data_IF_242125384379
#
_entry.id   IF_242125384379
#
_cell.length_a   1.000
_cell.length_b   1.000
_cell.length_c   1.000
_cell.angle_alpha   90.00
_cell.angle_beta   90.00
_cell.angle_gamma   90.00
#
_symmetry.space_group_name_H-M   'P 1'
#
loop_
_entity.id
_entity.type
_entity.pdbx_description
1 polymer ?
#
# COMPACT_ATOMS: atom_id res chain seq x y z
N UNK A 1 30.68 54.40 -20.90
CA UNK A 1 31.82 53.44 -19.95
C UNK A 1 31.26 52.51 -19.17
N UNK A 2 31.48 50.69 -19.68
CA UNK A 2 32.42 50.36 -20.75
C UNK A 2 31.48 49.15 -20.50
N UNK A 3 31.40 48.70 -21.70
CA UNK A 3 32.10 47.84 -22.73
C UNK A 3 33.27 46.72 -22.35
N UNK A 4 32.86 45.12 -21.83
CA UNK A 4 33.88 44.44 -22.71
C UNK A 4 32.75 43.20 -23.09
N UNK A 5 32.58 42.86 -24.53
CA UNK A 5 33.60 42.10 -25.75
C UNK A 5 33.60 40.93 -25.29
N UNK A 6 33.22 39.81 -25.78
CA UNK A 6 34.22 38.95 -26.79
C UNK A 6 33.29 38.17 -27.51
N UNK A 7 33.69 38.19 -29.29
CA UNK A 7 32.87 37.84 -30.04
C UNK A 7 34.05 36.17 -30.93
N UNK A 8 33.00 35.68 -31.42
CA UNK A 8 33.66 34.92 -32.68
C UNK A 8 32.68 33.46 -33.11
N UNK A 9 32.29 33.00 -33.61
CA UNK A 9 32.85 33.38 -35.25
C UNK A 9 33.29 32.33 -35.55
N UNK A 10 33.03 30.80 -37.08
CA UNK A 10 32.19 31.12 -38.04
C UNK A 10 31.71 30.52 -38.53
N UNK A 11 30.80 29.29 -39.61
CA UNK A 11 31.67 28.83 -40.74
C UNK A 11 30.96 27.56 -41.04
N UNK A 12 29.93 27.29 -41.46
CA UNK A 12 30.36 26.66 -42.95
C UNK A 12 30.37 24.94 -42.93
N UNK A 13 29.40 23.67 -43.47
CA UNK A 13 29.43 24.03 -44.59
C UNK A 13 28.24 22.87 -44.56
N UNK A 14 28.09 22.19 -46.19
CA UNK A 14 26.91 21.39 -46.85
C UNK A 14 27.97 20.26 -47.41
N UNK A 15 27.83 19.36 -47.64
CA UNK A 15 28.76 17.86 -47.51
C UNK A 15 27.43 16.55 -48.34
N UNK A 16 27.84 16.29 -49.26
CA UNK A 16 26.95 15.10 -50.03
C UNK A 16 27.74 13.94 -49.60
N UNK A 17 27.54 12.58 -49.51
CA UNK A 17 27.89 11.29 -49.68
C UNK A 17 27.89 10.14 -49.54
N UNK A 18 26.63 9.46 -49.55
CA UNK A 18 27.24 8.31 -50.78
C UNK A 18 28.15 6.96 -50.23
N UNK A 19 27.43 6.25 -50.19
CA UNK A 19 28.43 4.88 -50.30
C UNK A 19 27.62 3.45 -49.70
N UNK A 20 27.50 2.47 -50.95
CA UNK A 20 27.23 1.18 -50.60
C UNK A 20 28.19 0.43 -49.74
N UNK A 21 27.99 -0.83 -49.29
CA UNK A 21 28.72 -1.70 -48.89
C UNK A 21 28.52 -2.70 -48.23
N UNK A 22 28.11 -4.09 -48.63
CA UNK A 22 28.86 -5.64 -48.55
C UNK A 22 28.39 -6.18 -47.94
N UNK A 23 28.16 -6.94 -47.44
CA UNK A 23 27.66 -8.81 -48.21
C UNK A 23 28.31 -9.35 -46.46
N UNK A 24 27.39 -10.48 -46.30
CA UNK A 24 28.03 -12.25 -46.34
C UNK A 24 26.83 -12.68 -46.72
N UNK A 25 27.17 -13.89 -47.51
CA UNK A 25 26.19 -14.91 -48.04
C UNK A 25 26.47 -16.34 -47.74
N UNK A 26 25.20 -16.63 -47.36
CA UNK A 26 25.33 -18.45 -47.87
C UNK A 26 24.64 -18.79 -48.08
N UNK A 27 24.57 -19.48 -49.40
CA UNK A 27 23.20 -19.92 -50.23
C UNK A 27 23.66 -22.04 -50.02
N UNK A 28 22.61 -22.17 -50.33
CA UNK A 28 22.09 -23.83 -50.12
C UNK A 28 20.91 -24.01 -51.02
N UNK A 29 20.68 -24.51 -52.09
CA UNK A 29 19.65 -24.60 -52.79
C UNK A 29 19.38 -26.44 -53.20
N UNK A 30 17.83 -26.31 -53.48
CA UNK A 30 17.54 -27.52 -54.22
C UNK A 30 16.10 -27.61 -54.94
N UNK A 31 15.70 -27.65 -56.22
CA UNK A 31 14.49 -27.50 -56.65
C UNK A 31 13.63 -28.89 -57.08
N UNK A 32 12.41 -29.10 -57.70
CA UNK A 32 10.93 -28.21 -57.49
C UNK A 32 10.34 -29.49 -57.95
N UNK A 33 8.82 -28.47 -57.21
CA UNK A 33 7.39 -28.78 -58.23
C UNK A 33 6.91 -30.58 -57.66
N UNK A 34 5.31 -30.34 -57.39
CA UNK A 34 4.15 -30.43 -58.21
C UNK A 34 2.99 -29.60 -58.04
N UNK A 35 2.38 -29.08 -58.23
CA UNK A 35 0.98 -28.61 -58.14
C UNK A 35 0.14 -29.63 -58.64
N UNK A 36 -0.81 -30.16 -57.89
CA UNK A 36 -2.59 -29.80 -58.05
C UNK A 36 -3.33 -30.03 -57.57
N UNK A 37 -4.57 -29.15 -57.60
CA UNK A 37 -5.66 -29.64 -57.12
C UNK A 37 -6.54 -28.17 -56.97
N UNK A 38 -7.46 -27.46 -57.54
CA UNK A 38 -8.90 -26.58 -56.79
C UNK A 38 -9.94 -27.01 -56.41
N UNK A 39 -10.41 -26.43 -55.50
CA UNK A 39 -11.63 -26.41 -56.09
C UNK A 39 -12.60 -25.31 -55.42
N UNK A 40 -13.27 -24.43 -56.38
CA UNK A 40 -14.64 -24.13 -56.35
C UNK A 40 -14.96 -22.97 -54.90
N UNK A 41 -16.18 -22.25 -55.26
CA UNK A 41 -16.45 -20.70 -54.66
C UNK A 41 -16.96 -20.73 -53.40
N UNK A 42 -16.38 -20.29 -52.60
CA UNK A 42 -17.06 -19.64 -50.95
C UNK A 42 -18.08 -18.12 -51.20
N UNK A 43 -19.26 -18.79 -50.92
CA UNK A 43 -20.28 -17.98 -50.60
C UNK A 43 -20.37 -17.58 -49.22
N UNK A 44 -20.43 -16.18 -48.98
CA UNK A 44 -21.09 -15.39 -47.93
C UNK A 44 -22.15 -15.92 -47.02
N UNK A 45 -22.52 -16.77 -45.84
CA UNK A 45 -23.97 -16.56 -45.15
C UNK A 45 -23.09 -16.20 -43.87
N UNK A 46 -23.98 -15.81 -43.02
CA UNK A 46 -23.94 -15.39 -41.87
C UNK A 46 -23.79 -16.50 -40.67
N UNK A 47 -22.87 -16.54 -39.57
CA UNK A 47 -23.31 -17.19 -38.34
C UNK A 47 -22.21 -16.68 -37.46
N UNK A 48 -22.20 -16.67 -36.14
CA UNK A 48 -21.83 -16.19 -35.09
C UNK A 48 -20.23 -16.54 -35.15
N UNK A 49 -19.12 -15.43 -34.15
CA UNK A 49 -17.88 -15.90 -33.68
C UNK A 49 -17.87 -16.52 -32.26
N UNK A 50 -17.49 -17.26 -32.05
CA UNK A 50 -17.23 -18.21 -30.73
C UNK A 50 -16.69 -17.24 -29.99
N UNK A 51 -17.63 -17.78 -28.06
CA UNK A 51 -17.21 -17.19 -26.89
C UNK A 51 -15.68 -17.78 -26.42
N UNK A 52 -14.84 -16.41 -27.25
CA UNK A 52 -13.72 -17.10 -26.33
C UNK A 52 -13.32 -16.70 -24.68
N UNK A 53 -13.04 -17.57 -23.97
CA UNK A 53 -13.05 -18.26 -22.84
C UNK A 53 -12.20 -16.77 -22.05
N UNK A 54 -12.52 -15.92 -21.37
CA UNK A 54 -12.20 -14.88 -20.91
C UNK A 54 -11.34 -15.14 -19.24
N UNK A 55 -9.92 -14.86 -19.62
CA UNK A 55 -9.25 -15.06 -18.16
C UNK A 55 -9.99 -14.58 -17.10
N UNK A 56 -10.15 -14.87 -15.90
CA UNK A 56 -10.44 -14.51 -15.12
C UNK A 56 -9.91 -12.86 -14.75
N UNK A 57 -10.52 -11.91 -14.68
CA UNK A 57 -10.46 -10.30 -14.04
C UNK A 57 -9.69 -10.51 -12.64
N UNK A 58 -8.64 -9.95 -12.62
CA UNK A 58 -8.09 -9.64 -11.51
C UNK A 58 -9.30 -9.23 -10.68
N UNK A 59 -8.80 -9.13 -8.82
CA UNK A 59 -9.44 -8.15 -8.38
C UNK A 59 -9.51 -7.11 -8.47
N UNK A 60 -11.33 -6.54 -8.87
CA UNK A 60 -10.85 -4.85 -9.22
C UNK A 60 -11.17 -4.25 -10.53
N UNK A 61 -10.27 -5.38 -11.32
CA UNK A 61 -10.85 -4.72 -12.68
C UNK A 61 -11.94 -4.65 -13.31
N UNK A 62 -13.04 -4.24 -14.21
CA UNK A 62 -14.23 -4.17 -14.20
C UNK A 62 -13.87 -4.43 -16.29
N UNK A 63 -14.92 -5.52 -16.60
CA UNK A 63 -15.10 -5.37 -18.67
C UNK A 63 -15.36 -3.68 -18.78
N UNK A 64 -15.00 -3.50 -19.89
CA UNK A 64 -15.67 -2.66 -20.88
C UNK A 64 -17.02 -2.64 -20.64
N UNK A 65 -17.71 -1.84 -20.51
CA UNK A 65 -19.20 -1.68 -21.02
C UNK A 65 -19.87 -0.77 -22.31
N UNK A 66 -20.55 -1.64 -23.24
CA UNK A 66 -21.38 -0.37 -24.50
C UNK A 66 -22.05 0.02 -23.87
N UNK A 67 -22.98 0.95 -23.38
CA UNK A 67 -24.18 1.72 -22.74
C UNK A 67 -24.71 1.87 -24.09
N UNK A 68 -25.88 1.91 -23.83
CA UNK A 68 -27.51 2.83 -24.67
C UNK A 68 -28.02 3.32 -23.67
N UNK A 69 -28.45 4.46 -24.51
CA UNK A 69 -29.63 4.97 -23.97
C UNK A 69 -30.92 4.02 -22.36
N UNK A 70 -31.42 3.27 -22.86
CA UNK A 70 -32.09 2.08 -21.68
C UNK A 70 -31.14 1.54 -20.95
N UNK A 71 -29.64 1.87 -21.15
CA UNK A 71 -29.11 0.80 -19.74
C UNK A 71 -28.05 2.12 -19.22
N UNK A 72 -27.90 3.26 -19.40
CA UNK A 72 -26.95 4.30 -19.13
C UNK A 72 -27.45 4.29 -17.41
N UNK A 73 -28.79 4.56 -17.17
CA UNK A 73 -29.19 4.57 -15.71
C UNK A 73 -28.51 3.19 -14.51
N UNK A 74 -28.40 2.13 -15.39
CA UNK A 74 -27.62 1.32 -14.67
C UNK A 74 -26.39 0.91 -14.87
N UNK A 75 -25.98 1.38 -16.14
CA UNK A 75 -24.53 1.01 -15.53
C UNK A 75 -23.62 2.44 -15.80
N UNK A 76 -24.23 3.24 -15.73
CA UNK A 76 -23.50 4.56 -15.21
C UNK A 76 -23.96 5.08 -14.04
N UNK A 77 -25.27 5.39 -13.90
CA UNK A 77 -25.59 6.14 -12.40
C UNK A 77 -26.07 5.11 -11.32
N UNK A 78 -26.42 4.38 -12.00
CA UNK A 78 -26.66 3.41 -10.78
C UNK A 78 -25.57 2.58 -10.29
N UNK A 79 -24.49 2.02 -11.04
CA UNK A 79 -23.18 1.20 -10.83
C UNK A 79 -21.96 2.16 -10.10
N UNK A 80 -22.23 3.66 -10.24
CA UNK A 80 -21.83 4.99 -9.75
C UNK A 80 -21.39 5.06 -8.23
N UNK A 81 -23.01 4.06 -7.63
CA UNK A 81 -22.86 4.61 -6.26
C UNK A 81 -22.12 3.31 -5.42
N UNK A 82 -21.81 2.78 -6.32
CA UNK A 82 -20.54 1.43 -5.72
C UNK A 82 -19.86 1.69 -6.08
N UNK A 83 -19.28 2.23 -7.12
CA UNK A 83 -17.71 2.56 -7.91
C UNK A 83 -17.51 3.03 -8.73
N UNK A 84 -16.62 4.44 -9.28
CA UNK A 84 -16.65 4.92 -9.99
C UNK A 84 -17.17 4.80 -11.64
N UNK A 85 -17.28 5.59 -12.40
CA UNK A 85 -17.93 4.89 -13.62
C UNK A 85 -17.45 6.52 -14.89
N UNK A 86 -16.34 5.84 -15.59
CA UNK A 86 -15.63 6.77 -16.48
C UNK A 86 -16.60 6.58 -17.96
N UNK A 87 -17.13 7.45 -18.49
CA UNK A 87 -17.71 7.32 -19.73
C UNK A 87 -17.08 7.81 -20.99
N UNK A 88 -17.09 7.63 -21.50
CA UNK A 88 -16.54 7.74 -23.46
C UNK A 88 -16.97 8.03 -24.24
N UNK A 89 -17.59 8.88 -24.69
CA UNK A 89 -18.60 9.65 -25.54
C UNK A 89 -17.78 9.70 -26.78
N UNK A 90 -18.30 8.89 -28.01
CA UNK A 90 -17.33 9.02 -29.00
C UNK A 90 -18.79 8.49 -30.07
N UNK A 91 -18.13 8.56 -31.31
CA UNK A 91 -18.87 7.69 -32.53
C UNK A 91 -17.53 7.61 -33.74
N UNK A 92 -18.16 6.80 -34.50
CA UNK A 92 -17.38 5.71 -35.54
C UNK A 92 -16.67 7.06 -36.51
N UNK A 93 -16.75 8.04 -37.02
CA UNK A 93 -16.58 8.90 -37.64
C UNK A 93 -15.62 9.90 -37.11
N UNK A 94 -15.86 10.22 -36.02
CA UNK A 94 -14.54 10.80 -35.39
C UNK A 94 -13.09 10.41 -34.92
N UNK A 95 -12.38 10.48 -35.92
CA UNK A 95 -11.11 10.49 -36.03
C UNK A 95 -10.25 10.56 -34.59
N UNK A 96 -9.95 11.70 -33.70
CA UNK A 96 -9.73 11.49 -32.63
C UNK A 96 -9.90 10.58 -31.78
N UNK A 97 -11.15 10.05 -31.77
CA UNK A 97 -11.87 9.25 -30.90
C UNK A 97 -10.96 7.74 -30.84
N UNK A 98 -10.53 7.64 -32.33
CA UNK A 98 -9.59 6.31 -32.67
C UNK A 98 -8.82 6.04 -32.07
N UNK A 99 -8.22 7.54 -31.64
CA UNK A 99 -6.43 7.46 -31.01
C UNK A 99 -6.99 7.60 -29.63
N UNK A 100 -7.49 7.97 -28.75
CA UNK A 100 -8.04 8.13 -27.78
C UNK A 100 -8.30 7.03 -26.72
N UNK A 101 -9.67 6.34 -27.65
CA UNK A 101 -10.21 5.26 -27.04
C UNK A 101 -9.42 3.60 -26.82
N UNK A 102 -8.14 3.21 -27.73
CA UNK A 102 -7.09 2.29 -26.73
C UNK A 102 -6.21 3.06 -25.85
N UNK A 103 -6.13 4.46 -25.67
CA UNK A 103 -5.13 4.94 -24.44
C UNK A 103 -6.45 4.63 -23.09
N UNK A 104 -7.93 5.30 -23.62
CA UNK A 104 -8.01 4.74 -22.21
C UNK A 104 -8.41 3.52 -21.74
N UNK A 105 -8.72 3.22 -22.29
CA UNK A 105 -8.89 1.06 -22.35
C UNK A 105 -8.14 0.91 -21.76
N UNK A 106 -6.55 0.45 -21.88
CA UNK A 106 -5.21 1.16 -21.31
C UNK A 106 -5.43 1.13 -20.57
N UNK A 107 -5.20 2.61 -20.06
CA UNK A 107 -5.60 3.35 -18.38
C UNK A 107 -6.40 2.77 -17.35
N UNK A 108 -7.89 2.75 -18.05
CA UNK A 108 -9.18 1.65 -17.42
C UNK A 108 -8.35 0.85 -16.98
N UNK A 109 -7.30 -0.54 -17.71
CA UNK A 109 -7.22 -1.72 -17.40
C UNK A 109 -6.15 -1.66 -16.40
N UNK A 110 -5.57 -0.73 -15.92
CA UNK A 110 -4.75 -0.59 -14.82
C UNK A 110 -5.22 0.10 -13.51
N UNK A 111 -6.22 0.62 -14.06
CA UNK A 111 -6.90 1.33 -12.87
C UNK A 111 -8.10 0.65 -11.99
N UNK A 112 -7.32 -0.20 -11.31
CA UNK A 112 -8.64 -1.12 -10.28
C UNK A 112 -9.21 -0.46 -9.76
N UNK A 113 -11.32 -0.63 -9.89
CA UNK A 113 -11.89 -0.43 -9.26
C UNK A 113 -12.67 1.48 -9.93
N UNK A 114 -12.15 1.50 -10.61
CA UNK A 114 -13.60 2.30 -12.02
C UNK A 114 -13.44 1.49 -13.22
N UNK A 115 -14.87 1.38 -13.30
CA UNK A 115 -15.41 0.91 -14.51
C UNK A 115 -15.57 1.92 -15.88
N UNK A 116 -14.87 1.32 -17.33
CA UNK A 116 -14.80 2.21 -18.43
C UNK A 116 -16.31 1.60 -19.13
N UNK A 117 -16.94 2.66 -19.36
CA UNK A 117 -18.40 2.31 -20.49
C UNK A 117 -17.94 3.60 -21.43
N UNK A 118 -18.37 2.77 -22.85
CA UNK A 118 -18.16 3.38 -24.25
C UNK A 118 -19.35 3.95 -24.14
N UNK A 119 -20.09 4.75 -24.84
CA UNK A 119 -21.24 4.96 -25.55
C UNK A 119 -21.06 6.25 -26.98
N UNK A 120 -21.38 5.32 -27.82
CA UNK A 120 -21.63 5.82 -29.05
C UNK A 120 -22.79 6.93 -29.29
N UNK A 121 -22.38 8.18 -29.45
CA UNK A 121 -23.59 9.59 -29.33
C UNK A 121 -24.22 9.43 -30.59
N UNK A 122 -23.81 8.69 -31.95
CA UNK A 122 -24.98 8.94 -32.48
C UNK A 122 -25.51 8.06 -32.44
N UNK A 123 -25.48 6.68 -31.84
CA UNK A 123 -26.70 5.49 -31.74
C UNK A 123 -27.67 5.96 -30.72
N UNK A 124 -27.06 6.47 -29.51
CA UNK A 124 -27.60 7.26 -28.62
C UNK A 124 -27.52 8.94 -28.25
N UNK A 125 -28.53 9.69 -28.92
CA UNK A 125 -28.38 11.23 -29.52
C UNK A 125 -28.65 11.69 -27.78
N UNK A 126 -30.21 10.98 -27.35
CA UNK A 126 -30.87 11.59 -26.56
C UNK A 126 -29.76 11.85 -24.79
N UNK A 127 -29.48 10.92 -24.72
CA UNK A 127 -27.82 10.75 -23.59
C UNK A 127 -27.08 12.18 -23.82
N UNK A 128 -26.79 11.76 -24.65
CA UNK A 128 -25.66 12.79 -25.60
C UNK A 128 -26.15 14.22 -25.02
N UNK A 129 -27.05 14.71 -25.63
CA UNK A 129 -28.11 16.02 -25.69
C UNK A 129 -28.35 16.22 -23.85
N UNK A 130 -28.59 15.30 -23.05
CA UNK A 130 -29.01 15.50 -21.51
C UNK A 130 -27.66 15.15 -20.94
N UNK A 131 -26.76 14.92 -21.62
CA UNK A 131 -25.09 15.54 -20.63
C UNK A 131 -24.81 16.78 -21.45
N UNK A 132 -25.27 17.56 -22.15
CA UNK A 132 -24.99 18.36 -22.72
C UNK A 132 -23.48 18.15 -23.97
N UNK A 133 -23.50 17.12 -24.27
CA UNK A 133 -22.20 16.80 -24.88
C UNK A 133 -22.12 17.68 -26.13
N UNK A 134 -21.01 18.46 -26.19
CA UNK A 134 -21.10 19.51 -27.86
C UNK A 134 -19.91 19.31 -28.80
N UNK A 135 -19.12 18.25 -28.39
CA UNK A 135 -17.97 17.70 -29.10
C UNK A 135 -17.77 16.33 -28.78
N UNK A 136 -17.07 15.91 -29.38
CA UNK A 136 -16.32 14.34 -29.17
C UNK A 136 -14.81 14.46 -30.05
N UNK A 137 -14.17 13.44 -29.44
CA UNK A 137 -14.26 13.01 -28.35
C UNK A 137 -14.66 14.05 -26.81
N UNK A 138 -14.87 13.45 -25.98
CA UNK A 138 -16.09 13.88 -24.29
C UNK A 138 -15.63 12.76 -23.60
N UNK A 139 -15.07 13.07 -22.27
CA UNK A 139 -15.41 11.54 -21.25
C UNK A 139 -15.12 12.39 -19.70
N UNK A 140 -16.72 12.08 -19.69
CA UNK A 140 -16.88 11.83 -18.11
C UNK A 140 -16.95 11.21 -17.33
N UNK A 141 -16.62 11.36 -15.85
CA UNK A 141 -16.40 9.72 -14.76
C UNK A 141 -17.64 10.92 -13.98
N UNK A 142 -18.12 9.62 -13.60
CA UNK A 142 -19.70 9.68 -11.99
C UNK A 142 -19.44 9.13 -11.42
N UNK A 143 -19.53 9.91 -10.06
CA UNK A 143 -19.13 9.12 -8.56
C UNK A 143 -20.69 9.41 -7.96
N UNK A 144 -21.21 8.82 -7.11
CA UNK A 144 -22.31 8.83 -6.00
C UNK A 144 -23.23 9.13 -6.74
N UNK A 145 -23.48 8.46 -8.10
CA UNK A 145 -24.79 8.67 -9.08
C UNK A 145 -24.57 10.37 -9.81
N UNK A 146 -23.71 10.87 -9.79
CA UNK A 146 -23.21 12.50 -10.20
C UNK A 146 -22.30 12.59 -11.20
N UNK A 147 -22.16 13.28 -12.19
CA UNK A 147 -21.35 13.68 -12.78
C UNK A 147 -20.24 14.72 -11.45
N UNK A 148 -18.64 13.86 -11.91
CA UNK A 148 -17.62 14.79 -11.04
C UNK A 148 -16.91 15.45 -11.81
N UNK A 149 -16.36 15.02 -12.73
CA UNK A 149 -14.76 15.91 -13.42
C UNK A 149 -15.11 14.88 -15.00
N UNK A 150 -14.64 16.14 -16.25
CA UNK A 150 -14.81 15.35 -17.72
C UNK A 150 -13.60 16.50 -17.77
N UNK A 151 -13.17 15.70 -19.32
CA UNK A 151 -12.55 16.56 -20.44
C UNK A 151 -12.89 16.32 -21.72
N UNK A 152 -12.62 17.17 -22.55
CA UNK A 152 -12.78 17.30 -24.34
C UNK A 152 -11.83 16.97 -24.85
N UNK A 153 -11.62 16.23 -25.92
CA UNK A 153 -10.86 16.36 -27.04
C UNK A 153 -9.71 15.18 -26.30
N UNK A 154 -9.16 14.74 -27.36
CA UNK A 154 -8.12 13.81 -27.63
C UNK A 154 -6.52 14.21 -26.46
N UNK A 155 -6.56 13.70 -25.65
CA UNK A 155 -5.51 13.97 -24.65
C UNK A 155 -3.97 12.80 -24.61
N UNK A 156 -2.57 13.20 -24.44
CA UNK A 156 -1.56 11.93 -23.80
C UNK A 156 -2.34 11.47 -22.69
N UNK A 157 -1.51 10.21 -22.95
CA UNK A 157 -1.74 9.12 -22.06
C UNK A 157 -1.69 9.44 -20.56
N UNK A 158 -0.88 10.25 -20.47
CA UNK A 158 -0.10 10.97 -19.01
C UNK A 158 -1.59 11.39 -18.35
N UNK A 159 -2.07 12.51 -18.78
CA UNK A 159 -3.53 13.42 -18.73
C UNK A 159 -4.37 12.34 -18.96
N UNK A 160 -4.34 11.44 -19.39
CA UNK A 160 -5.61 9.84 -19.41
C UNK A 160 -5.35 9.58 -17.36
N UNK A 161 -4.07 8.99 -17.48
CA UNK A 161 -3.91 8.72 -16.25
C UNK A 161 -3.76 9.25 -15.24
N UNK A 162 -3.66 10.57 -15.23
CA UNK A 162 -3.85 11.30 -13.85
C UNK A 162 -5.23 11.56 -13.63
N UNK A 163 -6.05 11.64 -14.59
CA UNK A 163 -7.72 11.73 -14.93
C UNK A 163 -8.13 10.43 -13.75
N UNK A 164 -8.00 9.50 -14.48
CA UNK A 164 -8.70 7.94 -13.89
C UNK A 164 -7.74 7.81 -12.40
N UNK A 165 -6.55 8.54 -11.81
CA UNK A 165 -5.75 8.23 -10.87
C UNK A 165 -6.85 9.14 -9.94
N UNK A 166 -6.96 10.45 -10.37
CA UNK A 166 -7.74 11.47 -9.53
C UNK A 166 -8.87 11.05 -8.69
N UNK A 167 -9.71 10.24 -9.72
CA UNK A 167 -11.12 9.74 -9.97
C UNK A 167 -11.49 8.68 -9.06
N UNK A 168 -10.20 8.05 -9.33
CA UNK A 168 -9.65 6.45 -8.11
C UNK A 168 -9.47 6.91 -7.04
N UNK A 169 -8.79 7.96 -6.49
CA UNK A 169 -8.65 8.80 -5.11
C UNK A 169 -9.91 9.56 -4.67
N UNK A 170 -10.80 9.92 -5.46
CA UNK A 170 -12.02 11.00 -5.35
C UNK A 170 -12.86 9.82 -4.50
N UNK A 171 -13.01 9.17 -4.82
CA UNK A 171 -13.94 7.63 -4.93
C UNK A 171 -13.21 6.72 -3.72
N UNK A 172 -12.12 6.98 -3.23
CA UNK A 172 -11.24 5.79 -2.30
C UNK A 172 -11.34 4.81 -3.09
N UNK A 173 -11.42 3.94 -4.21
CA UNK A 173 -10.83 3.06 -4.85
C UNK A 173 -10.16 3.29 -6.68
N UNK A 174 -9.27 2.71 -6.28
CA UNK A 174 -7.69 2.49 -7.18
C UNK A 174 -6.46 3.66 -6.85
N UNK A 175 -5.65 3.23 -6.80
CA UNK A 175 -4.13 3.47 -6.23
C UNK A 175 -4.02 2.55 -4.81
N UNK A 176 -2.81 2.03 -4.08
CA UNK A 176 -2.36 1.82 -3.02
C UNK A 176 -3.55 2.79 -2.00
N UNK A 177 -4.74 2.44 -0.98
CA UNK A 177 -5.19 3.10 -0.17
C UNK A 177 -3.77 4.06 0.51
N UNK A 178 -3.76 5.51 0.25
CA UNK A 178 -3.31 6.52 0.96
C UNK A 178 -2.79 6.20 2.52
N UNK A 179 -3.99 5.83 3.26
CA UNK A 179 -4.26 5.67 4.29
C UNK A 179 -3.17 4.41 4.94
N UNK A 180 -3.52 3.44 4.42
CA UNK A 180 -2.78 1.62 4.08
C UNK A 180 -1.03 2.11 3.84
N UNK A 181 -0.99 2.96 2.64
CA UNK A 181 0.66 2.89 2.62
C UNK A 181 1.32 3.63 3.45
N UNK A 182 0.70 4.87 4.34
CA UNK A 182 0.72 5.87 5.46
C UNK A 182 1.10 4.75 6.47
N UNK A 183 0.03 3.39 6.32
CA UNK A 183 -0.07 2.91 8.07
C UNK A 183 1.00 1.95 7.56
N UNK A 184 1.59 1.29 6.78
CA UNK A 184 2.70 0.43 6.38
C UNK A 184 3.76 1.22 6.23
N UNK A 185 4.02 2.39 6.06
CA UNK A 185 5.56 3.26 6.09
C UNK A 185 5.87 3.31 7.50
N UNK A 186 4.64 3.57 8.50
CA UNK A 186 4.47 3.49 10.27
C UNK A 186 5.03 2.54 10.57
N UNK A 187 4.64 1.39 10.33
CA UNK A 187 5.30 0.27 10.55
C UNK A 187 6.82 -0.33 10.05
N UNK A 188 6.92 0.00 9.09
CA UNK A 188 8.49 -0.17 8.75
C UNK A 188 9.27 0.75 10.03
N UNK A 189 9.28 1.89 9.87
CA UNK A 189 10.07 2.84 10.74
C UNK A 189 9.80 2.04 11.87
N UNK A 190 8.74 2.22 12.53
CA UNK A 190 8.66 1.45 13.78
C UNK A 190 9.61 0.03 14.24
N UNK A 191 9.55 -0.48 13.07
CA UNK A 191 10.40 -2.13 12.96
C UNK A 191 11.90 -1.69 13.08
N UNK A 192 12.37 -0.83 12.10
CA UNK A 192 13.42 0.05 12.31
C UNK A 192 13.74 0.54 14.08
N UNK A 193 13.39 0.51 14.49
CA UNK A 193 13.68 1.73 15.99
C UNK A 193 13.21 3.14 15.62
N UNK A 194 13.07 3.31 14.38
CA UNK A 194 12.53 4.97 14.48
C UNK A 194 10.96 5.05 14.82
N UNK A 195 11.15 5.38 16.24
CA UNK A 195 9.76 5.39 16.46
C UNK A 195 9.41 7.19 16.86
N UNK A 196 10.07 8.01 16.03
CA UNK A 196 9.83 9.13 16.16
C UNK A 196 9.38 9.67 15.13
N UNK A 197 9.77 9.33 13.60
CA UNK A 197 9.23 9.08 12.31
C UNK A 197 7.73 8.50 12.45
N UNK A 198 7.87 6.78 13.08
CA UNK A 198 6.84 6.16 13.00
C UNK A 198 5.11 6.82 13.72
N UNK A 199 5.78 7.63 14.95
CA UNK A 199 4.73 8.22 15.59
C UNK A 199 4.00 9.73 14.65
N UNK A 200 5.17 10.22 13.55
CA UNK A 200 4.46 10.93 12.81
C UNK A 200 3.00 10.76 12.43
N UNK A 201 3.60 9.97 11.93
CA UNK A 201 2.51 9.36 10.96
C UNK A 201 1.39 8.60 11.38
N UNK A 202 1.52 7.32 11.99
CA UNK A 202 0.27 7.12 13.27
C UNK A 202 -0.44 8.12 13.94
N UNK A 203 0.08 9.23 14.37
CA UNK A 203 -0.63 10.47 14.10
C UNK A 203 -1.62 11.17 13.28
N UNK A 204 -0.43 11.36 12.20
CA UNK A 204 -1.10 11.62 11.32
C UNK A 204 -2.46 11.14 10.88
N UNK A 205 -2.68 9.86 11.00
CA UNK A 205 -3.58 8.84 10.48
C UNK A 205 -4.58 8.96 11.07
N UNK A 206 -4.60 9.31 12.52
CA UNK A 206 -5.45 9.51 13.88
C UNK A 206 -6.45 10.71 13.39
N UNK A 207 -5.55 11.78 12.83
CA UNK A 207 -5.74 13.05 12.75
C UNK A 207 -7.11 13.05 11.72
N UNK A 208 -7.12 11.87 10.74
CA UNK A 208 -8.05 11.40 9.74
C UNK A 208 -9.22 10.51 9.90
N UNK A 209 -8.90 9.65 11.17
CA UNK A 209 -9.61 8.43 11.22
C UNK A 209 -9.06 7.97 12.66
N UNK A 210 -9.76 8.86 13.44
CA UNK A 210 -9.74 8.99 15.38
C UNK A 210 -9.97 7.51 15.64
N UNK A 211 -10.37 6.51 15.10
CA UNK A 211 -11.02 5.44 15.61
C UNK A 211 -10.17 3.99 15.01
N UNK A 212 -9.14 4.29 13.96
CA UNK A 212 -8.41 3.90 13.15
C UNK A 212 -7.21 2.28 14.55
N UNK A 213 -7.49 1.45 15.09
CA UNK A 213 -7.29 0.33 15.86
C UNK A 213 -5.63 0.49 15.42
N UNK A 214 -5.34 -0.03 13.89
CA UNK A 214 -4.09 -0.56 14.02
C UNK A 214 -2.79 0.93 14.07
N UNK A 215 -3.10 1.86 13.37
CA UNK A 215 -2.59 3.41 13.97
C UNK A 215 -2.55 3.63 16.13
N UNK A 216 -3.64 3.45 16.34
CA UNK A 216 -3.83 3.45 17.97
C UNK A 216 -2.20 2.14 18.38
N UNK A 217 -2.59 1.04 17.91
CA UNK A 217 -1.85 0.34 18.44
C UNK A 217 -0.17 0.47 17.80
N UNK A 218 0.52 0.69 16.76
CA UNK A 218 1.28 1.18 16.12
C UNK A 218 1.63 2.52 17.10
N UNK A 219 0.93 3.53 17.49
CA UNK A 219 1.42 4.90 17.78
C UNK A 219 1.61 4.22 19.54
N UNK A 220 0.66 3.53 20.26
CA UNK A 220 1.03 3.37 21.54
C UNK A 220 2.18 2.47 21.63
N UNK A 221 2.57 1.18 20.73
CA UNK A 221 3.71 0.89 20.83
C UNK A 221 4.99 1.57 20.66
N UNK A 222 4.91 2.39 19.95
CA UNK A 222 5.83 3.47 19.63
C UNK A 222 6.12 4.71 20.91
N UNK A 223 4.89 5.01 22.14
CA UNK A 223 5.30 5.43 23.00
C UNK A 223 5.85 4.09 24.32
N UNK A 224 5.47 3.22 24.08
CA UNK A 224 6.00 2.18 25.02
C UNK A 224 7.27 1.91 25.03
N UNK A 225 7.99 2.56 23.66
CA UNK A 225 9.25 1.68 23.15
C UNK A 225 10.12 2.72 23.57
N UNK A 226 9.71 4.40 24.03
CA UNK A 226 10.51 5.16 23.96
C UNK A 226 10.36 5.77 25.80
N UNK A 227 9.58 4.66 26.54
CA UNK A 227 9.62 4.80 27.51
C UNK A 227 8.01 5.77 28.34
N UNK A 228 7.59 6.59 27.40
CA UNK A 228 6.40 7.09 27.46
C UNK A 228 5.08 6.30 27.43
N UNK A 229 4.53 5.43 28.23
CA UNK A 229 3.90 4.60 28.65
C UNK A 229 2.02 5.26 29.37
N UNK A 230 2.72 6.25 29.81
CA UNK A 230 1.31 7.75 30.50
C UNK A 230 0.73 7.94 29.34
N UNK A 231 1.12 8.07 28.10
CA UNK A 231 1.09 8.47 26.60
C UNK A 231 0.02 7.43 25.96
N UNK A 232 0.69 6.09 26.10
CA UNK A 232 -0.15 5.11 25.89
C UNK A 232 -0.92 4.92 26.06
N UNK A 233 -1.28 4.72 27.51
CA UNK A 233 -2.34 4.84 27.91
C UNK A 233 -3.38 5.85 27.73
N UNK A 234 -3.04 6.84 27.72
CA UNK A 234 -4.25 8.31 27.40
C UNK A 234 -4.96 7.65 25.77
N UNK A 235 -3.99 6.81 25.23
CA UNK A 235 -5.03 6.67 23.71
C UNK A 235 -5.68 5.28 24.07
N UNK A 236 -5.22 4.28 24.67
CA UNK A 236 -6.20 3.24 25.30
C UNK A 236 -7.40 3.43 26.02
N UNK A 237 -7.10 4.82 26.86
CA UNK A 237 -8.22 5.52 27.28
C UNK A 237 -9.49 5.58 26.24
N UNK A 238 -9.17 6.53 25.47
CA UNK A 238 -10.09 7.01 24.00
C UNK A 238 -10.54 5.53 23.28
N UNK A 239 -10.16 4.19 23.45
CA UNK A 239 -10.71 3.12 22.42
C UNK A 239 -11.68 2.53 23.30
N UNK A 240 -12.49 2.25 22.13
CA UNK A 240 -14.52 1.94 23.06
C UNK A 240 -13.96 0.35 23.70
N UNK A 241 -14.98 -0.16 24.30
CA UNK A 241 -14.44 -0.57 25.16
C UNK A 241 -14.86 -1.90 24.59
N UNK A 242 -15.55 -2.46 23.76
CA UNK A 242 -15.99 -3.34 22.76
C UNK A 242 -14.66 -3.59 21.72
N UNK A 243 -13.62 -2.30 21.77
CA UNK A 243 -12.00 -3.45 20.73
C UNK A 243 -11.36 -3.92 22.04
N UNK A 244 -11.47 -3.26 22.77
CA UNK A 244 -10.67 -3.80 24.18
C UNK A 244 -9.74 -5.31 24.61
N UNK A 245 -11.05 -5.94 24.35
CA UNK A 245 -10.32 -7.40 24.09
C UNK A 245 -9.88 -7.67 22.79
N UNK A 246 -9.71 -7.25 21.39
CA UNK A 246 -9.04 -7.22 20.52
C UNK A 246 -7.57 -8.15 20.43
N UNK A 247 -7.22 -9.04 20.22
CA UNK A 247 -5.61 -9.26 20.40
C UNK A 247 -4.60 -8.36 20.74
N UNK A 248 -4.49 -7.60 19.82
CA UNK A 248 -3.60 -6.25 19.07
C UNK A 248 -3.62 -5.12 20.47
N UNK A 249 -4.84 -4.64 20.86
CA UNK A 249 -5.47 -3.59 21.67
C UNK A 249 -5.49 -4.10 23.15
N UNK A 250 -5.25 -5.73 23.22
CA UNK A 250 -5.03 -6.20 24.77
C UNK A 250 -3.82 -6.79 24.92
N UNK A 251 -2.88 -6.67 23.87
CA UNK A 251 -1.44 -6.82 24.24
C UNK A 251 -0.96 -5.51 24.32
N UNK A 252 -1.18 -4.50 23.20
CA UNK A 252 -1.02 -3.58 23.76
C UNK A 252 -1.24 -2.55 25.68
N UNK A 253 -1.97 -3.34 25.92
CA UNK A 253 -2.89 -2.64 27.37
C UNK A 253 -1.75 -3.41 28.55
N UNK A 254 -1.34 -4.22 27.93
CA UNK A 254 -0.47 -5.96 28.74
C UNK A 254 0.62 -4.72 28.60
N UNK A 255 1.16 -4.60 27.50
CA UNK A 255 2.42 -3.45 27.35
C UNK A 255 2.36 -2.09 28.37
N UNK A 256 1.95 -1.54 28.03
CA UNK A 256 1.68 -0.31 28.91
C UNK A 256 1.74 -0.82 30.31
N UNK A 257 0.92 -1.71 30.79
CA UNK A 257 0.60 -2.26 32.47
C UNK A 257 2.01 -2.67 32.82
N UNK A 258 2.34 -3.40 31.74
CA UNK A 258 4.06 -3.54 32.70
C UNK A 258 4.96 -2.59 32.56
N UNK A 259 5.38 -1.61 31.70
CA UNK A 259 6.05 -0.79 31.36
C UNK A 259 5.59 0.76 32.97
N UNK A 260 4.55 0.74 33.20
CA UNK A 260 3.73 1.42 34.28
C UNK A 260 4.13 0.93 35.39
N UNK A 261 4.59 -0.73 35.10
CA UNK A 261 4.85 -1.63 36.75
C UNK A 261 6.39 -0.79 36.86
N UNK A 262 6.57 -0.92 35.78
CA UNK A 262 8.52 -0.84 36.26
C UNK A 262 8.84 0.66 36.57
N UNK A 263 7.89 1.94 35.54
CA UNK A 263 8.53 3.14 36.13
C UNK A 263 8.05 3.27 37.00
N UNK A 264 7.15 2.85 37.93
CA UNK A 264 7.16 3.36 39.53
C UNK A 264 7.90 2.85 40.36
N UNK A 265 8.64 1.68 40.21
CA UNK A 265 10.11 1.44 40.78
C UNK A 265 10.88 2.50 40.82
N UNK A 266 10.98 3.86 39.99
CA UNK A 266 11.86 4.61 39.86
C UNK A 266 13.11 4.45 39.26
N UNK A 267 13.85 5.45 39.77
CA UNK A 267 15.64 5.20 38.73
C UNK A 267 16.76 4.37 38.56
N UNK A 268 16.99 4.10 37.16
CA UNK A 268 17.83 2.70 37.14
C UNK A 268 19.13 2.73 38.35
N UNK A 269 19.70 3.55 38.40
CA UNK A 269 20.73 3.95 39.18
C UNK A 269 20.98 3.23 40.31
N UNK A 270 20.14 3.81 41.01
CA UNK A 270 19.82 2.85 42.54
C UNK A 270 19.23 1.48 42.91
N UNK A 271 18.42 1.31 41.53
CA UNK A 271 17.87 -0.18 41.37
C UNK A 271 19.09 -0.67 41.15
N UNK A 272 19.60 -0.84 39.95
CA UNK A 272 21.21 -1.15 39.87
C UNK A 272 22.15 -1.72 40.81
N UNK A 273 22.53 -0.18 41.86
CA UNK A 273 23.02 -0.17 42.77
C UNK A 273 22.31 -1.54 44.02
N UNK A 274 21.12 -1.54 43.89
CA UNK A 274 20.59 -2.00 45.02
C UNK A 274 21.00 -4.02 44.50
N UNK A 275 20.78 -3.94 43.29
CA UNK A 275 20.73 -5.35 42.61
C UNK A 275 22.42 -6.20 42.57
N UNK A 276 23.22 -4.98 42.44
CA UNK A 276 24.74 -5.84 42.52
C UNK A 276 24.84 -5.83 43.75
N UNK A 277 24.56 -4.98 44.86
CA UNK A 277 24.99 -5.21 46.27
C UNK A 277 24.79 -6.54 47.38
N UNK A 278 23.88 -7.46 46.65
CA UNK A 278 23.61 -8.54 47.45
C UNK A 278 23.36 -9.53 46.02
N UNK A 279 24.12 -10.20 45.19
CA UNK A 279 23.78 -11.46 44.44
C UNK A 279 22.67 -12.32 44.57
N UNK A 280 22.01 -12.50 46.54
CA UNK A 280 20.99 -13.21 46.60
C UNK A 280 19.64 -12.50 46.81
N UNK A 281 19.78 -11.39 47.05
CA UNK A 281 18.35 -10.02 46.75
C UNK A 281 17.85 -10.28 44.87
N UNK A 282 17.43 -11.20 45.53
CA UNK A 282 16.67 -11.98 43.76
C UNK A 282 15.78 -10.34 43.52
N UNK A 283 14.75 -9.97 44.53
CA UNK A 283 13.36 -9.24 44.43
C UNK A 283 14.34 -7.95 43.88
N UNK A 284 15.55 -7.52 44.03
CA UNK A 284 16.12 -5.98 43.79
C UNK A 284 16.56 -6.43 42.68
N UNK A 285 17.05 -7.82 41.79
CA UNK A 285 17.26 -8.01 40.24
C UNK A 285 16.04 -7.93 39.83
N UNK A 286 14.96 -8.32 40.11
CA UNK A 286 13.63 -8.65 39.43
C UNK A 286 13.24 -7.14 39.35
N UNK A 287 13.54 -5.92 40.59
CA UNK A 287 12.77 -4.43 40.13
C UNK A 287 13.72 -3.83 39.02
N UNK A 288 15.09 -4.28 39.35
CA UNK A 288 16.04 -3.48 38.94
C UNK A 288 15.45 -4.39 36.89
N UNK A 289 14.84 -5.13 36.63
CA UNK A 289 14.69 -6.07 35.37
C UNK A 289 13.68 -5.05 34.99
N UNK A 290 12.54 -5.04 35.77
CA UNK A 290 11.41 -4.32 35.46
C UNK A 290 11.72 -2.87 35.58
N UNK A 291 12.19 -2.57 35.33
CA UNK A 291 12.72 -1.02 35.47
C UNK A 291 13.31 -0.82 34.44
N UNK A 292 14.55 -1.48 34.03
CA UNK A 292 15.15 -1.64 32.89
C UNK A 292 13.83 -1.85 31.49
N UNK A 293 13.04 -2.65 31.65
CA UNK A 293 12.19 -3.18 31.10
C UNK A 293 11.16 -1.53 30.56
N UNK A 294 11.24 -1.03 31.46
CA UNK A 294 10.40 0.34 31.24
C UNK A 294 10.82 1.42 30.50
N UNK A 295 12.18 1.57 31.06
CA UNK A 295 13.44 2.33 29.65
C UNK A 295 13.50 1.82 28.71
N UNK A 296 13.08 0.46 28.06
CA UNK A 296 13.35 0.25 26.81
C UNK A 296 14.02 -0.82 26.70
N UNK A 297 15.40 -1.22 27.65
CA UNK A 297 16.43 -2.07 27.96
C UNK A 297 16.05 -3.21 28.14
N UNK A 298 15.52 -3.85 26.66
CA UNK A 298 14.75 -5.05 27.24
C UNK A 298 15.72 -6.09 26.98
N UNK A 299 16.79 -6.35 26.24
CA UNK A 299 18.03 -7.32 26.43
C UNK A 299 18.29 -7.21 27.97
N UNK A 300 18.60 -6.58 28.42
CA UNK A 300 19.39 -6.42 29.79
C UNK A 300 18.26 -6.84 30.77
N UNK A 301 17.19 -6.54 31.21
CA UNK A 301 15.98 -6.84 31.49
C UNK A 301 15.79 -8.55 31.32
N UNK A 302 15.81 -8.68 30.28
CA UNK A 302 15.56 -10.32 30.14
C UNK A 302 16.84 -10.78 30.92
N UNK A 303 18.33 -10.47 30.69
CA UNK A 303 19.30 -10.82 31.63
C UNK A 303 19.56 -10.79 33.05
N UNK A 304 18.95 -10.28 33.83
CA UNK A 304 18.34 -9.38 34.88
C UNK A 304 17.98 -10.90 35.83
N UNK A 305 16.74 -11.17 34.35
CA UNK A 305 15.85 -11.98 35.26
C UNK A 305 16.10 -13.72 35.13
N UNK A 306 16.93 -14.20 34.02
CA UNK A 306 17.42 -15.03 33.11
C UNK A 306 18.63 -15.66 34.70
N UNK A 307 19.58 -14.29 35.15
CA UNK A 307 20.58 -14.53 36.19
C UNK A 307 19.59 -14.95 37.49
N UNK A 308 18.27 -14.70 38.14
CA UNK A 308 17.47 -14.72 39.08
C UNK A 308 17.11 -16.85 39.00
N UNK A 309 16.62 -16.86 37.33
CA UNK A 309 16.43 -18.34 37.35
C UNK A 309 17.41 -19.13 37.23
N UNK A 310 18.40 -18.92 37.09
CA UNK A 310 20.00 -19.52 37.07
C UNK A 310 20.32 -20.07 38.53
N UNK A 311 20.00 -19.12 39.83
CA UNK A 311 20.40 -18.77 40.76
C UNK A 311 19.65 -19.26 41.44
N UNK A 312 17.97 -19.24 41.39
CA UNK A 312 17.16 -20.29 41.92
C UNK A 312 15.52 -20.26 41.04
N UNK A 313 15.57 -21.22 40.13
CA UNK A 313 14.84 -21.74 39.34
C UNK A 313 12.96 -21.39 40.06
N UNK A 314 13.12 -21.45 41.32
CA UNK A 314 11.41 -21.56 41.96
C UNK A 314 11.65 -20.34 43.19
N UNK A 315 11.68 -19.33 42.76
CA UNK A 315 12.26 -18.08 43.42
C UNK A 315 10.61 -17.87 43.19
N UNK A 316 10.04 -17.16 44.49
CA UNK A 316 8.10 -16.13 44.20
C UNK A 316 7.69 -17.50 43.18
N UNK A 317 7.81 -18.97 43.36
CA UNK A 317 6.60 -19.72 42.78
C UNK A 317 6.94 -19.68 41.14
N UNK A 318 8.07 -19.54 40.80
CA UNK A 318 8.72 -19.62 39.18
C UNK A 318 8.56 -17.93 38.82
N UNK A 319 8.68 -16.69 39.75
CA UNK A 319 8.22 -15.19 39.25
C UNK A 319 9.11 -15.08 38.25
N UNK A 320 10.59 -15.10 38.41
CA UNK A 320 11.50 -14.53 37.26
C UNK A 320 11.21 -15.43 35.77
N UNK A 321 10.91 -16.60 35.74
CA UNK A 321 10.48 -17.35 34.56
C UNK A 321 9.04 -16.62 34.38
N UNK A 322 8.17 -17.02 35.09
CA UNK A 322 6.77 -16.02 34.67
C UNK A 322 6.83 -14.84 33.75
N UNK A 323 7.73 -13.82 34.32
CA UNK A 323 8.06 -12.59 33.95
C UNK A 323 8.48 -12.34 32.66
N UNK A 324 9.59 -13.46 32.66
CA UNK A 324 10.24 -13.68 31.08
C UNK A 324 9.23 -13.65 30.09
N UNK A 325 8.51 -14.75 30.38
CA UNK A 325 7.43 -15.02 29.58
C UNK A 325 6.37 -13.71 29.11
N UNK A 326 6.05 -13.26 30.12
CA UNK A 326 5.20 -12.05 29.89
C UNK A 326 5.69 -11.01 29.18
N UNK A 327 7.56 -10.57 29.38
CA UNK A 327 8.20 -9.69 28.27
C UNK A 327 8.13 -10.26 26.90
N UNK A 328 8.51 -11.71 26.93
CA UNK A 328 8.15 -11.74 25.64
C UNK A 328 6.71 -11.88 24.61
N UNK A 329 5.83 -11.90 25.47
CA UNK A 329 4.36 -11.77 25.00
C UNK A 329 4.61 -10.35 24.20
N UNK A 330 4.78 -9.24 25.37
CA UNK A 330 4.47 -8.21 24.81
C UNK A 330 5.18 -7.72 24.55
N UNK A 331 6.86 -8.06 23.29
CA UNK A 331 7.99 -7.61 23.14
C UNK A 331 7.38 -8.29 21.40
N UNK A 332 6.64 -9.19 21.73
CA UNK A 332 6.24 -10.06 20.84
C UNK A 332 7.38 -10.85 19.83
N UNK A 333 6.78 -11.76 19.00
CA UNK A 333 8.28 -13.52 18.83
C UNK A 333 8.81 -12.96 18.22
N UNK A 334 8.76 -11.70 17.49
CA UNK A 334 10.21 -11.49 16.43
C UNK A 334 11.48 -10.54 16.78
N UNK A 335 10.62 -9.83 18.14
CA UNK A 335 11.78 -9.01 18.80
C UNK A 335 13.19 -9.68 19.20
N UNK A 336 13.93 -8.75 19.07
CA UNK A 336 15.45 -9.36 18.82
C UNK A 336 15.93 -10.09 20.13
N UNK A 337 15.41 -9.06 21.42
CA UNK A 337 15.64 -9.76 22.77
C UNK A 337 14.43 -10.65 23.22
N UNK A 338 13.65 -10.75 22.59
CA UNK A 338 12.19 -11.70 22.53
C UNK A 338 13.19 -13.46 22.74
N UNK A 339 14.21 -13.61 21.32
CA UNK A 339 14.83 -14.21 20.54
C UNK A 339 16.28 -14.73 21.52
N UNK A 340 17.12 -13.20 21.99
CA UNK A 340 17.74 -13.75 23.41
C UNK A 340 17.44 -14.71 24.10
N UNK A 341 16.34 -14.01 24.82
CA UNK A 341 16.07 -14.23 25.97
C UNK A 341 15.07 -15.66 25.86
N UNK A 342 14.94 -16.00 24.89
CA UNK A 342 14.07 -17.05 24.69
C UNK A 342 15.25 -18.10 24.71
N UNK A 343 16.10 -18.31 23.89
CA UNK A 343 17.55 -19.09 24.06
C UNK A 343 18.81 -18.99 25.00
N UNK A 344 18.02 -17.96 25.80
CA UNK A 344 18.99 -17.78 27.00
C UNK A 344 18.46 -18.96 28.53
N UNK A 345 16.55 -18.96 28.05
CA UNK A 345 16.06 -19.50 29.47
C UNK A 345 16.02 -21.04 28.88
N UNK A 346 16.18 -21.18 27.89
CA UNK A 346 16.37 -22.72 27.48
C UNK A 346 17.80 -23.22 27.77
N UNK A 347 18.92 -22.51 27.88
CA UNK A 347 20.17 -22.81 27.68
C UNK A 347 20.34 -22.61 29.70
N UNK A 348 19.31 -22.45 30.78
CA UNK A 348 19.38 -22.38 31.82
C UNK A 348 18.34 -23.22 32.53
N UNK A 349 17.16 -23.53 31.69
CA UNK A 349 16.26 -24.48 32.31
C UNK A 349 17.00 -26.38 32.09
N UNK A 350 17.72 -26.67 30.81
CA UNK A 350 18.17 -27.99 30.57
C UNK A 350 19.81 -27.99 30.25
N UNK A 351 20.53 -27.06 31.43
CA UNK A 351 21.82 -27.43 31.67
C UNK A 351 21.73 -28.22 33.36
#
# INVERSE_FOLDING_TARGET
>A
MSNDDYGFGGGGGYGQGGGYGQNLNVSAGGAPAPQDAAPAPVTYTSGGRPVGEEAPAAPGVFPVLDATTETFMKDVIDASMDHPVVVDFWAPWCGPCKTLGPIIEKVASQTPGVQLVKMDTEANPEVAQQMRIQSIPAVVAFVNGRPAEAFMGAKPESEVAAFFDKIAQAAGVGGEDPMKEALTEADRLAGEGDHGAASELYGAILGREPGNLDAIVGLGQCYVAVGEADMAQQLIDQVPEEYRSEASIAALIKAVDLAQAGAKLGELAPLKEASEADPKNHQARFDYAMALNAAGEREEAADQLLDIVRADRTWEDDGARKQLVEFFEAWGNADPATLAGRRGLSSVLFS
#
